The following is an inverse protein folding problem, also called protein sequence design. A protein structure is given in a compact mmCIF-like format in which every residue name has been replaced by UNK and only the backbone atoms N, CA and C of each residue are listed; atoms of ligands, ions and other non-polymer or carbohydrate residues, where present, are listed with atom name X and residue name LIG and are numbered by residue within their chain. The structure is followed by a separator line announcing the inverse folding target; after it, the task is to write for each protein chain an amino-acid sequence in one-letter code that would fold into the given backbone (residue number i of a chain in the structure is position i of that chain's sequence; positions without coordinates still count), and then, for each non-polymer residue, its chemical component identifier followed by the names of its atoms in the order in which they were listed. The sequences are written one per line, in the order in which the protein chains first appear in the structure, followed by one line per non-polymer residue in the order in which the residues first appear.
data_IF_802636011968
#
_entry.id   IF_802636011968
#
_cell.length_a   1.000
_cell.length_b   1.000
_cell.length_c   1.000
_cell.angle_alpha   90.00
_cell.angle_beta   90.00
_cell.angle_gamma   90.00
#
_symmetry.space_group_name_H-M   'P 1'
#
loop_
_entity.id
_entity.type
_entity.pdbx_description
1 polymer ?
#
# COMPACT_ATOMS: atom_id res chain seq x y z
N UNK A 1 15.03 10.38 37.51
CA UNK A 1 14.23 9.16 37.61
C UNK A 1 15.03 9.14 35.87
N UNK A 2 15.34 7.36 35.46
CA UNK A 2 16.04 7.48 34.19
C UNK A 2 14.85 6.93 33.37
N UNK A 3 14.76 7.71 32.21
CA UNK A 3 13.14 7.59 31.10
C UNK A 3 13.84 6.21 30.14
N UNK A 4 13.49 5.22 29.90
CA UNK A 4 14.21 4.54 28.71
C UNK A 4 12.66 4.38 27.78
N UNK A 5 13.75 4.85 26.48
CA UNK A 5 12.86 5.23 25.24
C UNK A 5 13.29 3.93 24.42
N UNK A 6 12.54 3.63 23.67
CA UNK A 6 12.43 2.22 22.44
C UNK A 6 12.70 2.89 21.10
N UNK A 7 13.79 3.04 20.48
CA UNK A 7 14.21 3.29 19.31
C UNK A 7 14.21 2.42 18.26
N UNK A 8 13.26 2.22 17.15
CA UNK A 8 13.79 1.56 16.01
C UNK A 8 14.45 1.50 15.15
N UNK A 9 15.69 0.14 14.65
CA UNK A 9 16.84 0.86 14.40
C UNK A 9 17.02 -0.95 13.51
N UNK A 10 16.69 -0.63 11.67
CA UNK A 10 16.58 -1.75 11.17
C UNK A 10 15.77 -2.37 11.12
N UNK A 11 16.00 -3.79 12.23
CA UNK A 11 14.57 -4.69 11.58
C UNK A 11 15.03 -4.67 14.18
N UNK A 12 15.48 -3.95 14.66
CA UNK A 12 15.38 -4.47 15.85
C UNK A 12 15.11 -3.24 16.79
N UNK A 13 14.85 -3.24 18.01
CA UNK A 13 14.69 -2.24 18.98
C UNK A 13 15.51 -1.62 19.79
N UNK A 14 16.05 -0.94 20.26
CA UNK A 14 16.98 -0.67 20.68
C UNK A 14 16.62 0.56 22.20
N UNK A 15 17.16 0.45 23.34
CA UNK A 15 16.61 1.00 24.62
C UNK A 15 17.83 2.30 25.05
N UNK A 16 16.88 3.44 24.78
CA UNK A 16 18.04 4.86 24.61
C UNK A 16 17.45 5.09 26.45
N UNK A 17 18.47 5.30 27.58
CA UNK A 17 18.60 5.78 28.12
C UNK A 17 18.65 7.19 28.71
N UNK A 18 17.52 8.05 28.91
CA UNK A 18 17.84 9.63 29.27
C UNK A 18 18.00 10.02 30.69
N UNK A 19 19.30 9.97 30.97
CA UNK A 19 19.00 10.90 32.46
C UNK A 19 18.49 12.17 33.08
N UNK A 20 18.50 13.03 32.38
CA UNK A 20 17.55 14.04 32.32
C UNK A 20 15.87 14.10 31.93
N UNK A 21 15.23 15.29 32.40
CA UNK A 21 13.66 15.55 31.88
C UNK A 21 13.94 15.94 30.74
N UNK A 22 13.68 14.87 29.40
CA UNK A 22 13.45 15.43 28.31
C UNK A 22 12.21 15.12 27.53
N UNK A 23 11.56 15.95 26.79
CA UNK A 23 10.28 16.33 25.83
C UNK A 23 10.47 14.89 24.66
N UNK A 24 9.70 14.19 24.68
CA UNK A 24 9.83 12.88 23.61
C UNK A 24 8.24 13.80 22.92
N UNK A 25 8.57 13.83 21.56
CA UNK A 25 7.62 13.74 20.47
C UNK A 25 7.62 12.54 19.70
N UNK A 26 6.21 12.33 19.54
CA UNK A 26 5.54 10.86 19.22
C UNK A 26 5.01 11.32 17.77
N UNK A 27 4.80 10.81 16.88
CA UNK A 27 4.22 10.48 15.70
C UNK A 27 2.94 9.87 15.75
N UNK A 28 1.67 10.36 15.77
CA UNK A 28 0.63 9.64 15.72
C UNK A 28 0.14 9.33 13.98
N UNK A 29 0.79 7.81 13.83
CA UNK A 29 0.27 7.44 12.85
C UNK A 29 -1.15 6.86 12.18
N UNK A 30 -1.46 7.57 11.23
CA UNK A 30 -3.34 7.45 11.04
C UNK A 30 -3.46 6.33 10.87
N UNK A 31 -4.68 6.57 12.29
CA UNK A 31 -5.62 4.68 11.90
C UNK A 31 -6.24 4.54 10.10
N UNK A 32 -5.78 3.25 10.33
CA UNK A 32 -6.31 2.45 9.02
C UNK A 32 -8.00 2.74 8.94
N UNK A 33 -8.32 3.70 8.19
CA UNK A 33 -9.70 4.41 8.09
C UNK A 33 -10.68 3.28 6.93
N UNK A 34 -10.29 2.28 6.05
CA UNK A 34 -10.78 1.74 5.06
C UNK A 34 -10.92 -0.31 5.29
N UNK A 35 -11.55 -0.65 5.55
CA UNK A 35 -11.96 -2.29 4.84
C UNK A 35 -12.09 -2.45 3.77
N UNK A 36 -12.07 -3.77 3.23
CA UNK A 36 -12.05 -4.19 1.87
C UNK A 36 -13.47 -3.95 1.21
N UNK A 37 -14.84 -4.05 2.03
CA UNK A 37 -15.68 -3.83 1.78
C UNK A 37 -16.05 -2.05 1.90
N UNK A 38 -15.73 -1.71 2.37
CA UNK A 38 -15.95 -0.28 1.96
C UNK A 38 -15.10 0.33 0.71
N UNK A 39 -13.45 -0.19 0.96
CA UNK A 39 -13.21 -0.14 -0.38
C UNK A 39 -13.85 -0.48 -1.63
N UNK A 40 -14.62 -1.70 -1.78
CA UNK A 40 -15.39 -2.51 -2.78
C UNK A 40 -16.45 -1.44 -3.16
N UNK A 41 -16.72 -1.10 -1.99
CA UNK A 41 -18.25 -0.20 -2.37
C UNK A 41 -17.93 0.83 -2.71
N UNK A 42 -16.90 1.94 -2.19
CA UNK A 42 -16.50 3.14 -3.26
C UNK A 42 -16.47 3.33 -4.62
N UNK A 43 -15.36 1.90 -4.74
CA UNK A 43 -14.63 1.81 -5.91
C UNK A 43 -15.77 1.26 -7.26
N UNK A 44 -16.73 0.54 -6.95
CA UNK A 44 -18.47 0.24 -7.44
C UNK A 44 -19.36 1.58 -7.84
N UNK A 45 -19.08 2.11 -6.81
CA UNK A 45 -19.76 3.75 -7.03
C UNK A 45 -18.92 4.58 -7.93
N UNK A 46 -17.59 4.79 -7.72
CA UNK A 46 -17.45 5.59 -8.62
C UNK A 46 -16.93 4.86 -10.28
N UNK A 47 -16.88 3.41 -10.47
CA UNK A 47 -16.67 2.51 -11.90
C UNK A 47 -17.90 2.93 -12.17
N UNK A 48 -18.97 2.89 -11.56
CA UNK A 48 -21.08 2.90 -12.15
C UNK A 48 -21.09 4.38 -12.74
N UNK A 49 -20.02 5.47 -12.21
CA UNK A 49 -20.90 6.40 -12.45
C UNK A 49 -19.50 7.17 -13.51
N UNK A 50 -18.54 6.33 -13.71
CA UNK A 50 -17.62 7.34 -14.21
C UNK A 50 -17.53 6.22 -16.14
N UNK A 51 -17.47 7.25 -17.08
CA UNK A 51 -17.47 6.99 -18.44
C UNK A 51 -15.75 6.27 -18.59
N UNK A 52 -15.55 5.33 -18.15
CA UNK A 52 -14.08 4.77 -18.65
C UNK A 52 -13.92 3.85 -19.87
N UNK A 53 -13.15 4.00 -20.55
CA UNK A 53 -12.92 2.77 -21.83
C UNK A 53 -11.61 1.93 -21.42
N UNK A 54 -12.72 0.99 -20.84
CA UNK A 54 -11.57 -0.34 -20.10
C UNK A 54 -11.02 -1.18 -20.69
N UNK A 55 -10.80 -0.72 -22.49
CA UNK A 55 -10.49 -1.90 -23.05
C UNK A 55 -8.97 -2.08 -23.24
N UNK A 56 -8.42 -0.91 -22.74
CA UNK A 56 -6.84 -1.13 -22.72
C UNK A 56 -6.80 -0.31 -21.11
N UNK A 57 -6.86 -1.10 -20.02
CA UNK A 57 -6.16 -0.48 -18.63
C UNK A 57 -5.03 -0.91 -18.32
N UNK A 58 -4.42 0.35 -17.83
CA UNK A 58 -3.04 0.34 -16.76
C UNK A 58 -3.61 0.57 -15.45
N UNK A 59 -3.05 -0.15 -14.41
CA UNK A 59 -2.90 -0.10 -13.04
C UNK A 59 -1.36 -0.06 -12.61
N UNK A 60 -1.30 1.34 -11.90
CA UNK A 60 -0.11 1.09 -11.60
C UNK A 60 0.26 1.35 -10.18
N UNK A 61 1.41 0.77 -9.80
CA UNK A 61 1.27 0.33 -8.27
C UNK A 61 2.51 0.86 -7.90
N UNK A 62 2.40 1.26 -6.19
CA UNK A 62 3.72 1.91 -5.77
C UNK A 62 5.35 0.40 -5.69
N UNK A 63 6.08 0.83 -5.84
CA UNK A 63 6.98 0.22 -5.53
C UNK A 63 7.25 -0.64 -4.07
N UNK A 64 8.72 -1.30 -3.78
CA UNK A 64 8.88 -2.14 -2.43
C UNK A 64 8.80 -0.87 -0.94
N UNK A 65 9.32 0.08 -1.44
CA UNK A 65 9.49 1.18 -0.50
C UNK A 65 7.86 1.55 0.38
N UNK A 66 7.18 1.33 -0.67
CA UNK A 66 5.21 1.66 0.00
C UNK A 66 4.42 0.69 -0.47
N UNK A 67 4.07 0.09 0.77
CA UNK A 67 3.26 -1.21 0.70
C UNK A 67 1.92 -0.69 0.87
N UNK A 68 1.14 -0.59 0.01
CA UNK A 68 -0.16 0.42 0.08
C UNK A 68 -1.22 -1.18 0.43
N UNK A 69 -1.04 -2.09 0.97
CA UNK A 69 -1.35 -3.52 1.12
C UNK A 69 -2.24 -3.99 0.58
N UNK A 70 -1.12 -4.29 -1.10
CA UNK A 70 -1.93 -4.74 -2.07
C UNK A 70 -2.44 -6.39 -2.02
N UNK A 71 -1.84 -7.21 -1.38
CA UNK A 71 -2.26 -8.56 -1.16
C UNK A 71 -3.83 -8.11 -0.59
N UNK A 72 -4.66 -7.20 -0.35
CA UNK A 72 -5.37 -7.37 0.58
C UNK A 72 -6.43 -6.68 -0.92
N UNK A 73 -5.83 -5.21 -1.17
CA UNK A 73 -6.68 -4.74 -1.81
C UNK A 73 -6.57 -4.43 -3.31
N UNK A 74 -5.79 -4.85 -4.42
CA UNK A 74 -5.46 -5.35 -5.69
C UNK A 74 -6.35 -6.45 -6.28
N UNK A 75 -6.73 -7.29 -5.46
CA UNK A 75 -7.53 -8.28 -5.96
C UNK A 75 -9.14 -7.64 -5.95
N UNK A 76 -9.64 -6.97 -5.20
CA UNK A 76 -10.74 -6.20 -4.93
C UNK A 76 -10.86 -5.32 -6.30
N UNK A 77 -9.74 -4.38 -6.38
CA UNK A 77 -9.55 -3.48 -7.55
C UNK A 77 -9.97 -4.31 -9.14
N UNK A 78 -8.86 -6.12 -9.14
CA UNK A 78 -9.03 -6.25 -10.21
C UNK A 78 -10.45 -6.70 -10.55
N UNK A 79 -11.14 -7.33 -9.77
CA UNK A 79 -12.30 -8.16 -9.20
C UNK A 79 -13.39 -6.97 -9.81
N UNK A 80 -13.46 -5.26 -9.72
CA UNK A 80 -14.23 -4.39 -9.53
C UNK A 80 -14.64 -4.15 -10.84
N UNK A 81 -12.87 -3.91 -11.80
CA UNK A 81 -12.71 -3.47 -13.43
C UNK A 81 -13.30 -4.30 -14.09
N UNK A 82 -13.20 -6.21 -13.93
CA UNK A 82 -13.41 -7.24 -15.03
C UNK A 82 -15.15 -7.25 -14.43
N UNK A 83 -15.65 -6.63 -13.29
CA UNK A 83 -17.33 -6.38 -13.84
C UNK A 83 -17.23 -5.21 -14.13
N UNK A 84 -16.70 -4.59 -14.55
CA UNK A 84 -17.28 -3.28 -15.31
C UNK A 84 -16.71 -3.39 -16.51
N UNK A 85 -16.20 -4.63 -16.92
CA UNK A 85 -15.80 -4.43 -18.13
C UNK A 85 -14.84 -4.56 -19.04
N UNK A 86 -13.48 -4.18 -18.13
CA UNK A 86 -12.29 -4.46 -18.02
C UNK A 86 -11.72 -5.65 -18.68
N UNK A 87 -10.73 -5.43 -19.81
CA UNK A 87 -10.15 -6.87 -20.51
C UNK A 87 -9.09 -7.30 -19.79
N UNK A 88 -9.19 -7.75 -19.17
CA UNK A 88 -8.30 -8.61 -18.07
C UNK A 88 -7.23 -8.91 -18.99
N UNK A 89 -6.76 -9.40 -20.11
CA UNK A 89 -6.03 -10.11 -21.07
C UNK A 89 -5.54 -8.97 -21.92
N UNK A 90 -6.11 -7.38 -21.67
CA UNK A 90 -4.98 -6.80 -22.09
C UNK A 90 -4.89 -5.59 -21.04
N UNK A 91 -4.70 -6.00 -19.79
CA UNK A 91 -4.81 -5.39 -18.56
C UNK A 91 -2.83 -5.42 -17.95
N UNK A 92 -2.73 -4.15 -18.32
CA UNK A 92 -0.79 -3.91 -17.71
C UNK A 92 -0.76 -3.48 -16.70
N UNK A 93 -0.22 -4.45 -15.32
CA UNK A 93 0.12 -3.80 -14.46
C UNK A 93 1.50 -2.96 -14.36
N UNK A 94 1.92 -2.40 -14.29
CA UNK A 94 3.33 -1.16 -13.78
C UNK A 94 3.70 -0.91 -12.55
N UNK A 95 4.58 -0.98 -12.48
CA UNK A 95 5.40 -0.55 -10.96
C UNK A 95 6.20 0.66 -10.76
N UNK A 96 5.66 1.72 -10.13
CA UNK A 96 5.55 2.89 -10.53
C UNK A 96 7.42 3.24 -9.57
N UNK A 97 8.46 2.87 -10.12
CA UNK A 97 9.66 3.18 -9.20
C UNK A 97 10.42 4.32 -9.33
N UNK A 98 10.09 5.34 -10.00
CA UNK A 98 10.59 6.68 -10.30
C UNK A 98 12.13 6.62 -10.27
N UNK A 99 12.58 6.81 -9.34
CA UNK A 99 14.21 6.80 -9.54
C UNK A 99 15.31 5.62 -8.66
N UNK A 100 13.81 4.62 -8.09
CA UNK A 100 14.49 3.70 -7.33
C UNK A 100 15.04 2.54 -8.24
N UNK A 101 16.06 1.57 -7.88
CA UNK A 101 16.20 0.39 -8.68
C UNK A 101 15.04 -0.29 -8.96
N UNK A 102 14.94 -1.17 -9.70
CA UNK A 102 14.03 -2.39 -10.23
C UNK A 102 13.98 -3.34 -8.89
N UNK A 103 12.84 -3.87 -8.76
CA UNK A 103 12.98 -4.62 -7.44
C UNK A 103 12.94 -5.98 -8.20
N UNK A 104 13.17 -6.72 -6.99
CA UNK A 104 13.75 -8.63 -8.05
C UNK A 104 11.84 -9.09 -7.60
N UNK A 105 11.65 -10.30 -8.15
CA UNK A 105 10.49 -10.71 -8.57
C UNK A 105 10.23 -11.37 -7.36
N UNK A 106 11.18 -11.58 -5.79
CA UNK A 106 10.77 -11.88 -4.69
C UNK A 106 10.14 -11.37 -4.00
N UNK A 107 10.50 -10.14 -4.28
CA UNK A 107 9.64 -8.83 -3.79
C UNK A 107 8.55 -8.20 -4.16
N UNK A 108 7.92 -8.21 -5.90
CA UNK A 108 6.87 -8.43 -6.09
C UNK A 108 6.03 -9.27 -5.62
N UNK A 109 6.35 -10.48 -5.29
CA UNK A 109 5.62 -11.48 -4.65
C UNK A 109 5.12 -11.38 -3.16
N UNK A 110 6.22 -10.77 -2.55
CA UNK A 110 5.99 -10.35 -0.87
C UNK A 110 5.11 -9.15 -1.45
N UNK A 111 5.37 -8.02 -1.98
CA UNK A 111 4.27 -6.90 -1.94
C UNK A 111 2.68 -6.71 -2.74
N UNK A 112 2.94 -8.13 -4.02
CA UNK A 112 1.68 -7.65 -4.19
C UNK A 112 1.10 -8.87 -4.46
N UNK A 113 1.70 -10.25 -4.15
CA UNK A 113 0.60 -11.54 -3.86
C UNK A 113 1.27 -12.21 -5.09
N UNK A 114 1.49 -13.64 -5.06
CA UNK A 114 1.39 -14.19 -6.04
C UNK A 114 0.85 -14.27 -7.34
#
# INVERSE_FOLDING_TARGET
MSLSIPLAYGTDVHFFNCRASTDILTAGEPAVTIDEGQFQARLQDYLSNADFDLERTTIMVADKTRLCGYSRYLPVLLTALDNHGARMDRLTLSVAYGTHIRQTEAHSREAYGP
#
